data_IF_771259052000
#
_entry.id   IF_771259052000
#
_cell.length_a   1.000
_cell.length_b   1.000
_cell.length_c   1.000
_cell.angle_alpha   90.00
_cell.angle_beta   90.00
_cell.angle_gamma   90.00
#
_symmetry.space_group_name_H-M   'P 1'
#
loop_
_entity.id
_entity.type
_entity.pdbx_description
1 polymer ?
#
# COMPACT_ATOMS: atom_id res chain seq x y z
N UNK A 1 6.41 16.24 0.59
CA UNK A 1 7.09 15.10 -0.23
C UNK A 1 6.07 13.71 -0.97
N UNK A 2 6.05 13.75 -1.97
CA UNK A 2 5.36 12.72 -2.95
C UNK A 2 6.68 11.52 -2.44
N UNK A 3 5.49 10.15 -1.89
CA UNK A 3 5.93 9.11 -1.95
C UNK A 3 6.48 8.48 -3.53
N UNK A 4 7.48 7.37 -3.49
CA UNK A 4 8.22 7.15 -4.40
C UNK A 4 8.06 5.46 -4.33
N UNK A 5 7.59 4.56 -5.36
CA UNK A 5 7.97 3.26 -4.97
C UNK A 5 9.03 3.15 -5.79
N UNK A 6 9.83 2.27 -4.73
CA UNK A 6 11.54 1.78 -4.88
C UNK A 6 11.57 0.83 -5.77
N UNK A 7 10.75 0.28 -6.61
CA UNK A 7 10.87 -1.17 -7.39
C UNK A 7 10.72 -0.35 -8.93
N UNK A 8 9.62 0.75 -8.79
CA UNK A 8 9.77 1.50 -10.50
C UNK A 8 10.01 2.44 -10.58
N UNK A 9 9.82 3.72 -9.67
CA UNK A 9 10.22 4.82 -9.41
C UNK A 9 8.41 5.92 -9.76
N UNK A 10 7.72 4.92 -9.56
CA UNK A 10 6.54 5.50 -9.88
C UNK A 10 5.77 6.64 -8.64
N UNK A 11 5.98 8.06 -9.15
CA UNK A 11 5.63 8.97 -7.86
C UNK A 11 4.34 8.99 -7.59
N UNK A 12 4.05 9.97 -6.37
CA UNK A 12 2.52 10.17 -6.30
C UNK A 12 1.99 9.26 -5.44
N UNK A 13 2.44 8.33 -5.16
CA UNK A 13 1.54 7.38 -4.21
C UNK A 13 0.69 7.59 -3.50
N UNK A 14 -0.59 7.56 -3.85
CA UNK A 14 -1.98 7.55 -2.75
C UNK A 14 -2.11 7.28 -1.60
N UNK A 15 -2.86 7.75 -0.64
CA UNK A 15 -3.21 7.12 0.30
C UNK A 15 -3.39 6.30 0.84
N UNK A 16 -3.92 5.23 -0.12
CA UNK A 16 -4.19 3.91 -0.08
C UNK A 16 -3.26 3.21 -0.52
N UNK A 17 -2.31 3.20 -1.10
CA UNK A 17 -1.41 3.14 -1.34
C UNK A 17 -0.39 2.93 -0.43
N UNK A 18 0.18 4.49 0.35
CA UNK A 18 1.06 4.26 1.26
C UNK A 18 0.32 3.96 2.53
N UNK A 19 -0.89 3.62 2.64
CA UNK A 19 -1.42 2.73 4.06
C UNK A 19 -1.74 1.35 3.73
N UNK A 20 -1.77 0.33 3.12
CA UNK A 20 -1.64 -0.80 2.76
C UNK A 20 -0.11 -0.94 2.69
N UNK A 21 0.88 -0.50 2.32
CA UNK A 21 2.42 -0.34 2.35
C UNK A 21 2.67 -0.96 3.90
N UNK A 22 2.04 0.44 4.94
CA UNK A 22 2.54 0.88 6.04
C UNK A 22 1.43 -0.62 6.96
N UNK A 23 0.58 -0.81 6.73
CA UNK A 23 -0.26 -1.89 6.95
C UNK A 23 0.12 -3.66 7.17
N UNK A 24 0.59 -3.56 6.05
CA UNK A 24 1.11 -4.91 5.75
C UNK A 24 2.90 -5.40 6.20
N UNK A 25 3.82 -4.43 5.68
CA UNK A 25 4.90 -4.12 5.70
C UNK A 25 5.25 -3.60 7.47
N UNK A 26 4.59 -2.50 8.13
CA UNK A 26 5.19 -2.41 9.26
C UNK A 26 5.03 -0.94 9.12
N UNK A 27 4.64 0.24 10.21
CA UNK A 27 4.11 1.23 10.75
C UNK A 27 5.22 2.18 9.93
N UNK A 28 6.44 1.94 10.19
CA UNK A 28 8.13 2.38 10.61
C UNK A 28 9.01 2.37 8.65
N UNK A 29 8.47 1.86 8.06
CA UNK A 29 9.02 1.77 6.64
C UNK A 29 9.34 2.89 6.26
N UNK A 30 10.57 3.04 5.51
CA UNK A 30 10.94 4.06 4.44
C UNK A 30 10.99 4.18 3.25
N UNK A 31 10.69 2.76 2.95
CA UNK A 31 10.24 2.33 1.47
C UNK A 31 9.01 1.97 1.13
N UNK A 32 8.40 2.50 -0.02
CA UNK A 32 6.83 2.18 -0.37
C UNK A 32 7.22 1.68 -1.70
N UNK A 33 6.03 0.85 -2.03
CA UNK A 33 5.71 -0.11 -3.34
C UNK A 33 4.24 1.04 -4.07
N UNK A 34 4.39 0.40 -4.93
CA UNK A 34 3.26 1.07 -5.98
C UNK A 34 2.22 -0.37 -5.80
N UNK A 35 1.48 -0.40 -5.89
CA UNK A 35 0.24 -1.74 -5.65
C UNK A 35 0.69 -2.63 -6.55
N UNK A 36 1.01 -2.25 -7.64
CA UNK A 36 1.65 -3.36 -8.85
C UNK A 36 2.66 -3.99 -8.48
N UNK A 37 3.49 -3.18 -7.83
CA UNK A 37 4.99 -3.97 -7.30
C UNK A 37 4.95 -4.72 -6.14
N UNK A 38 3.71 -3.92 -5.29
CA UNK A 38 3.20 -4.51 -3.99
C UNK A 38 2.72 -5.76 -4.06
N UNK A 39 2.40 -5.96 -5.21
CA UNK A 39 1.50 -7.29 -5.50
C UNK A 39 2.42 -8.39 -5.60
N UNK A 40 3.01 -8.16 -6.88
CA UNK A 40 4.46 -9.03 -6.88
C UNK A 40 4.95 -9.28 -5.98
N UNK A 41 5.66 -8.14 -5.02
CA UNK A 41 6.67 -8.67 -3.76
C UNK A 41 5.95 -9.29 -2.80
N UNK A 42 4.44 -9.57 -2.90
CA UNK A 42 3.58 -10.20 -1.66
C UNK A 42 3.12 -11.58 -2.21
N UNK A 43 3.37 -11.92 -3.62
CA UNK A 43 3.07 -12.80 -4.77
C UNK A 43 1.66 -13.12 -4.92
N UNK A 44 0.49 -11.72 -4.82
CA UNK A 44 -0.93 -11.48 -4.77
C UNK A 44 -1.27 -10.72 -5.91
N UNK A 45 -2.45 -10.34 -6.06
CA UNK A 45 -2.98 -9.56 -6.97
C UNK A 45 -2.92 -8.22 -6.78
N UNK A 46 -3.29 -6.87 -7.57
CA UNK A 46 -3.66 -5.84 -6.61
C UNK A 46 -5.38 -6.06 -6.43
N UNK A 47 -5.93 -6.53 -6.65
CA UNK A 47 -7.55 -6.79 -6.02
C UNK A 47 -7.18 -7.17 -5.12
N UNK A 48 -6.68 -8.65 -4.89
CA UNK A 48 -6.18 -8.91 -3.23
C UNK A 48 -5.78 -7.66 -2.61
N UNK A 49 -5.63 -6.94 -2.95
CA UNK A 49 -4.50 -5.81 -1.95
C UNK A 49 -5.37 -4.63 -1.54
N UNK A 50 -6.70 -3.89 -2.86
CA UNK A 50 -7.72 -3.14 -2.96
C UNK A 50 -9.20 -4.30 -1.43
N UNK A 51 -9.34 -5.16 -1.54
CA UNK A 51 -9.53 -5.91 -1.13
C UNK A 51 -9.80 -5.85 0.80
N UNK A 52 -8.54 -5.95 1.19
CA UNK A 52 -7.50 -6.15 2.20
C UNK A 52 -7.77 -4.68 2.67
N UNK A 53 -7.64 -3.39 1.45
CA UNK A 53 -7.88 -2.17 2.05
C UNK A 53 -9.38 -1.73 2.20
N UNK A 54 -10.61 -2.64 1.78
CA UNK A 54 -11.54 -2.40 2.06
C UNK A 54 -12.07 -3.02 3.25
N UNK A 55 -11.53 -4.34 3.74
CA UNK A 55 -11.41 -4.88 4.86
C UNK A 55 -11.21 -3.89 5.86
N UNK A 56 -9.61 -3.31 5.62
CA UNK A 56 -9.51 -2.36 6.81
C UNK A 56 -10.25 -1.68 6.80
N UNK A 57 -11.05 -0.79 5.76
CA UNK A 57 -12.29 0.53 5.80
C UNK A 57 -12.71 -0.26 6.84
N UNK A 58 -13.79 -0.91 6.50
CA UNK A 58 -14.43 -1.52 7.21
C UNK A 58 -14.24 -1.97 9.01
N UNK A 59 -13.32 -2.64 9.43
CA UNK A 59 -12.94 -2.76 10.44
C UNK A 59 -12.23 -0.79 11.11
N UNK A 60 -12.67 -0.17 10.36
CA UNK A 60 -12.33 1.54 11.57
C UNK A 60 -10.71 1.85 10.97
N UNK A 61 -10.11 0.82 10.36
CA UNK A 61 -8.51 1.59 10.53
C UNK A 61 -8.45 3.07 10.29
N UNK A 62 -7.46 3.72 11.00
CA UNK A 62 -7.51 5.06 10.80
C UNK A 62 -6.29 5.31 9.48
N UNK A 63 -5.48 4.00 9.13
CA UNK A 63 -4.68 4.42 7.99
C UNK A 63 -5.46 5.02 6.26
N UNK A 64 -6.69 4.40 6.57
CA UNK A 64 -7.31 4.65 4.99
C UNK A 64 -8.79 5.54 5.36
N UNK A 65 -8.77 6.03 6.25
CA UNK A 65 -9.77 7.31 7.25
C UNK A 65 -9.68 8.53 5.91
#
# INVERSE_FOLDING_TARGET
MSKECIACGKKQLDKDTVGINKKLLGKDIANFYCMDCLADFLGCTVDDLLDKIEEFKDEGCTLFK
#
